data_IF_467760794994
#
_entry.id   IF_467760794994
#
_cell.length_a   1.000
_cell.length_b   1.000
_cell.length_c   1.000
_cell.angle_alpha   90.00
_cell.angle_beta   90.00
_cell.angle_gamma   90.00
#
_symmetry.space_group_name_H-M   'P 1'
#
loop_
_entity.id
_entity.type
_entity.pdbx_description
1 polymer ?
#
# COMPACT_ATOMS: atom_id res chain seq x y z
N UNK A 1 -9.76 8.41 14.24
CA UNK A 1 -8.70 7.99 13.29
C UNK A 1 -7.45 9.29 13.23
N UNK A 2 -6.42 8.31 13.18
CA UNK A 2 -5.14 9.41 12.56
C UNK A 2 -5.75 10.64 12.39
N UNK A 3 -4.49 12.02 12.90
CA UNK A 3 -5.01 12.75 11.98
C UNK A 3 -4.51 13.21 10.71
N UNK A 4 -4.65 14.08 9.85
CA UNK A 4 -4.01 13.89 8.59
C UNK A 4 -2.63 14.42 8.26
N UNK A 5 -2.42 15.47 9.63
CA UNK A 5 -1.11 15.90 9.42
C UNK A 5 0.32 14.67 9.73
N UNK A 6 -0.15 13.70 10.64
CA UNK A 6 0.40 12.85 11.17
C UNK A 6 0.16 11.54 9.57
N UNK A 7 -0.46 11.39 9.12
CA UNK A 7 -0.54 10.58 8.40
C UNK A 7 0.15 11.37 7.17
N UNK A 8 0.19 12.13 6.86
CA UNK A 8 0.90 12.85 5.82
C UNK A 8 2.68 12.81 6.01
N UNK A 9 3.28 12.73 7.67
CA UNK A 9 4.61 13.02 7.85
C UNK A 9 5.01 11.63 7.78
N UNK A 10 4.17 10.85 8.18
CA UNK A 10 4.26 9.47 8.04
C UNK A 10 4.44 8.96 6.45
N UNK A 11 3.50 8.88 5.48
CA UNK A 11 3.53 9.02 4.29
C UNK A 11 5.14 9.80 3.73
N UNK A 12 5.50 10.87 3.84
CA UNK A 12 6.80 11.84 3.76
C UNK A 12 7.82 10.85 4.34
N UNK A 13 8.20 10.24 5.13
CA UNK A 13 8.92 9.40 5.53
C UNK A 13 8.73 7.84 5.36
N UNK A 14 7.85 7.29 4.60
CA UNK A 14 7.80 6.50 3.72
C UNK A 14 8.30 6.55 1.98
N UNK A 15 8.29 7.43 1.90
CA UNK A 15 8.67 8.17 0.75
C UNK A 15 10.48 7.72 1.09
N UNK A 16 10.99 8.17 2.00
CA UNK A 16 12.17 8.68 1.88
C UNK A 16 12.40 7.17 2.40
N UNK A 17 12.10 6.20 2.76
CA UNK A 17 12.42 4.96 3.22
C UNK A 17 12.46 3.85 2.02
N UNK A 18 11.41 4.32 1.19
CA UNK A 18 11.25 3.95 -0.05
C UNK A 18 12.77 4.23 -1.22
N UNK A 19 13.08 5.19 -1.29
CA UNK A 19 13.96 6.17 -2.22
C UNK A 19 15.35 5.58 -1.62
N UNK A 20 15.84 5.61 -0.41
CA UNK A 20 16.83 5.02 -0.06
C UNK A 20 16.73 2.78 -0.24
N UNK A 21 15.73 2.61 -0.64
CA UNK A 21 15.99 1.15 -0.60
C UNK A 21 15.55 0.81 -1.71
N UNK A 22 15.57 1.41 -3.00
CA UNK A 22 14.98 0.97 -4.36
C UNK A 22 15.72 0.33 -5.36
N UNK A 23 16.85 0.23 -5.37
CA UNK A 23 17.78 -1.49 -5.41
C UNK A 23 17.43 -2.19 -4.64
N UNK A 24 16.77 -2.76 -3.22
CA UNK A 24 16.72 -3.97 -3.07
C UNK A 24 15.07 -4.58 -3.43
N UNK A 25 14.44 -3.22 -3.76
CA UNK A 25 13.21 -3.36 -4.93
C UNK A 25 13.36 -3.82 -6.21
N UNK A 26 14.58 -3.45 -6.70
CA UNK A 26 14.63 -4.04 -7.89
C UNK A 26 15.46 -4.85 -8.21
N UNK A 27 16.20 -5.53 -7.17
CA UNK A 27 17.28 -6.37 -6.69
C UNK A 27 15.92 -7.71 -6.86
N UNK A 28 15.21 -7.72 -5.86
CA UNK A 28 14.32 -8.60 -5.50
C UNK A 28 12.96 -9.04 -6.41
N UNK A 29 12.70 -7.64 -7.42
CA UNK A 29 11.70 -8.11 -8.17
C UNK A 29 12.62 -8.86 -9.52
N UNK A 30 14.21 -8.38 -10.09
CA UNK A 30 14.89 -9.14 -10.95
C UNK A 30 14.91 -10.77 -10.53
N UNK A 31 14.80 -11.24 -9.34
CA UNK A 31 14.89 -12.31 -8.77
C UNK A 31 13.65 -13.26 -8.70
N UNK A 32 12.53 -12.95 -8.19
CA UNK A 32 11.21 -13.72 -8.07
C UNK A 32 10.85 -13.55 -9.39
N UNK A 33 10.88 -12.33 -10.42
CA UNK A 33 10.05 -12.70 -11.34
C UNK A 33 10.69 -12.46 -12.78
N UNK A 34 12.05 -12.11 -13.26
CA UNK A 34 13.08 -12.15 -13.75
C UNK A 34 12.74 -10.69 -14.99
N UNK A 35 12.66 -9.67 -13.72
CA UNK A 35 12.47 -8.49 -14.33
C UNK A 35 14.00 -8.02 -14.77
N UNK A 36 13.93 -7.91 -16.37
CA UNK A 36 15.06 -7.01 -16.68
C UNK A 36 16.05 -5.65 -15.71
N UNK A 37 16.73 -5.86 -15.56
CA UNK A 37 17.57 -5.20 -15.17
C UNK A 37 17.06 -3.69 -14.85
N UNK A 38 17.14 -2.54 -16.29
CA UNK A 38 16.66 -1.77 -16.67
C UNK A 38 15.51 -1.32 -15.94
N UNK A 39 14.33 -2.41 -16.38
CA UNK A 39 13.24 -2.17 -15.65
C UNK A 39 13.02 -2.00 -14.80
N UNK A 40 13.34 -2.96 -13.86
CA UNK A 40 12.98 -3.19 -12.76
C UNK A 40 13.62 -1.84 -11.93
N UNK A 41 14.81 -1.21 -12.22
CA UNK A 41 15.57 0.09 -11.59
C UNK A 41 14.49 1.22 -11.98
N UNK A 42 14.58 1.14 -13.29
CA UNK A 42 13.73 2.72 -13.58
C UNK A 42 12.09 2.83 -14.36
N UNK A 43 11.29 1.63 -13.86
CA UNK A 43 9.91 1.35 -13.59
C UNK A 43 9.84 0.62 -12.70
N UNK A 44 9.60 -0.72 -12.59
CA UNK A 44 8.71 -1.68 -11.40
C UNK A 44 9.18 -0.75 -10.05
N UNK A 45 10.66 -0.41 -9.66
CA UNK A 45 10.80 -0.12 -7.98
C UNK A 45 10.44 1.47 -8.12
N UNK A 46 10.06 2.33 -8.97
CA UNK A 46 10.15 3.62 -8.89
C UNK A 46 9.25 3.82 -9.12
N UNK A 47 8.16 2.56 -9.61
CA UNK A 47 6.47 2.82 -9.17
C UNK A 47 5.78 3.49 -8.33
N UNK A 48 6.25 2.86 -7.43
CA UNK A 48 5.96 3.29 -5.83
C UNK A 48 6.20 4.68 -5.05
N UNK A 49 7.39 4.94 -5.72
CA UNK A 49 7.48 6.96 -5.51
C UNK A 49 6.81 7.44 -6.27
N UNK A 50 6.39 7.08 -7.39
CA UNK A 50 5.32 7.67 -8.18
C UNK A 50 3.79 8.14 -7.67
N UNK A 51 3.24 6.94 -6.72
CA UNK A 51 2.07 6.39 -6.20
C UNK A 51 2.49 7.18 -5.00
N UNK A 52 3.96 7.37 -4.33
CA UNK A 52 3.29 8.06 -2.87
C UNK A 52 3.38 9.60 -2.97
N UNK A 53 4.41 10.30 -4.10
CA UNK A 53 4.34 11.80 -4.46
C UNK A 53 2.81 11.64 -4.53
N UNK A 54 1.95 11.25 -5.54
CA UNK A 54 0.47 11.36 -6.31
C UNK A 54 -0.60 11.53 -4.58
N UNK A 55 -0.09 9.99 -3.77
CA UNK A 55 -1.30 10.37 -2.47
C UNK A 55 -1.14 11.33 -1.59
N UNK A 56 0.40 12.20 -1.22
CA UNK A 56 0.88 12.54 -0.53
C UNK A 56 0.22 13.90 -1.30
N UNK A 57 0.46 14.30 -2.34
CA UNK A 57 -0.23 15.27 -2.84
C UNK A 57 -1.97 15.49 -2.84
N UNK A 58 -2.21 14.62 -2.89
CA UNK A 58 -4.17 14.18 -3.30
C UNK A 58 -4.41 14.37 -1.29
N UNK A 59 -3.62 13.54 -0.87
CA UNK A 59 -4.04 14.26 0.88
C UNK A 59 -3.54 15.08 1.44
N UNK A 60 -2.98 16.19 0.95
CA UNK A 60 -2.52 17.86 0.98
C UNK A 60 -3.84 18.59 0.86
N UNK A 61 -4.60 18.27 -0.42
CA UNK A 61 -6.08 18.60 -1.02
C UNK A 61 -7.19 18.52 -0.13
N UNK A 62 -6.81 17.46 0.58
CA UNK A 62 -8.28 16.59 1.27
C UNK A 62 -8.26 17.33 2.41
N UNK A 63 -10.09 17.57 2.88
CA UNK A 63 -10.49 17.96 3.64
C UNK A 63 -11.18 16.92 4.22
N UNK A 64 -10.85 16.60 5.94
CA UNK A 64 -11.85 15.56 6.55
C UNK A 64 -13.69 15.90 6.66
N UNK A 65 -13.77 17.16 7.05
CA UNK A 65 -14.45 17.91 7.00
C UNK A 65 -14.91 18.65 5.92
N UNK A 66 -16.41 18.85 5.02
CA UNK A 66 -16.33 20.07 4.07
C UNK A 66 -18.02 20.32 4.13
N UNK A 67 -18.11 21.90 4.10
CA UNK A 67 -19.77 21.91 4.10
C UNK A 67 -19.62 22.20 2.82
N UNK A 68 -21.22 21.38 2.48
CA UNK A 68 -21.10 21.54 1.23
C UNK A 68 -22.21 23.09 0.61
N UNK A 69 -22.72 23.13 -0.38
CA UNK A 69 -23.36 24.63 -0.58
C UNK A 69 -24.66 24.45 -0.27
N UNK A 70 -25.35 23.45 -0.25
CA UNK A 70 -26.54 23.07 -0.19
C UNK A 70 -26.71 23.01 1.97
N UNK A 71 -25.61 23.17 2.84
CA UNK A 71 -25.46 23.15 3.68
C UNK A 71 -25.27 21.88 4.31
N UNK A 72 -25.32 20.66 3.69
CA UNK A 72 -24.63 19.63 4.64
C UNK A 72 -23.39 19.61 5.15
N UNK A 73 -23.12 18.93 5.25
CA UNK A 73 -21.44 18.36 6.19
C UNK A 73 -21.39 17.15 5.95
N UNK A 74 -20.15 17.19 4.70
CA UNK A 74 -19.61 15.44 4.22
C UNK A 74 -18.61 15.72 5.14
N UNK A 75 -17.96 14.29 5.81
CA UNK A 75 -17.60 13.62 7.08
C UNK A 75 -16.47 12.67 5.83
N UNK A 76 -15.37 12.85 5.87
CA UNK A 76 -14.62 11.53 5.30
C UNK A 76 -14.01 10.49 6.18
N UNK A 77 -14.54 9.40 6.45
CA UNK A 77 -13.62 8.48 7.56
C UNK A 77 -12.90 7.42 7.26
N UNK A 78 -12.29 6.44 7.84
CA UNK A 78 -11.80 5.49 7.57
C UNK A 78 -12.36 4.20 7.02
N UNK A 79 -12.12 3.50 6.12
CA UNK A 79 -13.55 2.39 6.19
C UNK A 79 -13.64 1.04 6.97
N UNK A 80 -12.26 1.14 7.53
CA UNK A 80 -11.45 0.57 8.43
C UNK A 80 -10.78 -1.01 8.00
N UNK A 81 -10.76 -2.18 8.51
CA UNK A 81 -9.56 -3.18 7.83
C UNK A 81 -10.10 -3.49 6.37
N UNK A 82 -8.72 -3.52 5.57
CA UNK A 82 -8.48 -3.68 3.89
C UNK A 82 -7.90 -4.83 4.01
N UNK A 83 -8.47 -5.75 3.15
CA UNK A 83 -7.71 -6.82 3.01
C UNK A 83 -7.51 -6.79 1.31
N UNK A 84 -5.92 -6.40 0.99
CA UNK A 84 -5.15 -6.08 0.02
C UNK A 84 -4.71 -7.32 -1.00
N UNK A 85 -5.40 -7.93 -2.08
CA UNK A 85 -4.37 -9.18 -2.77
C UNK A 85 -3.71 -8.39 -4.12
N UNK A 86 -2.79 -9.01 -4.31
CA UNK A 86 -2.22 -8.60 -5.68
C UNK A 86 -1.04 -10.03 -6.34
N UNK A 87 -0.97 -8.84 -7.31
CA UNK A 87 -0.84 -10.57 -8.63
C UNK A 87 1.01 -10.08 -8.51
N UNK A 88 1.84 -11.10 -9.08
CA UNK A 88 3.25 -11.08 -9.59
C UNK A 88 3.54 -10.09 -10.92
N UNK A 89 2.65 -9.91 -11.80
CA UNK A 89 3.40 -9.64 -12.91
C UNK A 89 3.98 -7.58 -12.56
N UNK A 90 3.64 -7.08 -11.80
CA UNK A 90 4.30 -6.04 -11.45
C UNK A 90 4.02 -5.87 -9.74
N UNK A 91 4.85 -6.50 -9.21
CA UNK A 91 4.81 -6.37 -7.64
C UNK A 91 4.58 -5.25 -7.12
N UNK A 92 5.63 -4.78 -6.79
CA UNK A 92 5.82 -3.12 -6.05
C UNK A 92 4.56 -1.98 -6.61
N UNK A 93 4.63 -1.70 -7.89
CA UNK A 93 3.63 -1.18 -8.40
C UNK A 93 1.95 -1.46 -8.02
N UNK A 94 1.62 -2.83 -8.02
CA UNK A 94 0.54 -3.36 -7.30
C UNK A 94 -0.01 -3.04 -5.82
N UNK A 95 0.88 -3.50 -5.19
CA UNK A 95 1.42 -3.31 -3.50
C UNK A 95 1.42 -1.70 -3.75
N UNK A 96 1.83 -1.03 -3.83
CA UNK A 96 2.06 0.29 -3.74
C UNK A 96 0.93 1.26 -3.96
N UNK A 97 -0.02 0.67 -5.22
CA UNK A 97 -1.20 1.41 -5.50
C UNK A 97 -2.51 0.98 -4.37
N UNK A 98 -2.20 -0.29 -3.21
CA UNK A 98 -3.16 -0.36 -2.17
C UNK A 98 -2.76 0.12 -1.43
N UNK A 99 -1.90 -0.38 -1.16
CA UNK A 99 -1.30 -0.22 0.51
C UNK A 99 -1.37 1.51 0.98
N UNK A 100 -0.74 2.16 -0.04
CA UNK A 100 -0.64 3.69 0.80
C UNK A 100 -1.67 4.60 0.11
N UNK A 101 -2.60 4.24 -1.00
CA UNK A 101 -4.06 4.59 -0.25
C UNK A 101 -4.97 4.11 0.79
N UNK A 102 -5.02 3.30 0.80
CA UNK A 102 -5.29 2.79 2.75
C UNK A 102 -5.29 3.01 3.69
N UNK A 103 -3.62 3.40 3.62
CA UNK A 103 -2.59 4.28 4.82
C UNK A 103 -2.78 5.99 4.79
N UNK A 104 -2.89 6.18 3.77
CA UNK A 104 -3.15 7.69 3.47
C UNK A 104 -4.70 7.84 4.06
N UNK A 105 -5.54 7.28 3.60
CA UNK A 105 -7.19 7.18 4.32
C UNK A 105 -7.56 6.88 5.71
N UNK A 106 -6.06 6.81 6.44
CA UNK A 106 -5.98 5.88 7.84
C UNK A 106 -6.79 4.74 8.68
N UNK A 107 -6.73 3.88 6.59
CA UNK A 107 -7.46 2.94 6.50
C UNK A 107 -6.15 1.57 7.51
N UNK A 108 -6.37 0.42 8.50
CA UNK A 108 -5.52 -0.29 8.41
C UNK A 108 -5.56 -1.44 7.55
N UNK A 109 -4.72 -2.18 7.02
CA UNK A 109 -4.63 -3.20 5.74
C UNK A 109 -4.03 -4.73 6.12
N UNK A 110 -4.28 -5.25 5.68
CA UNK A 110 -3.81 -6.68 5.57
C UNK A 110 -3.50 -7.23 3.87
N UNK A 111 -2.04 -7.58 3.71
CA UNK A 111 -1.79 -7.55 2.18
C UNK A 111 -1.84 -9.34 2.04
N UNK A 112 -2.16 -9.43 1.10
CA UNK A 112 -1.30 -11.15 0.49
C UNK A 112 -0.90 -10.75 -0.79
N UNK A 113 0.38 -10.66 -1.07
CA UNK A 113 0.88 -10.95 -2.36
C UNK A 113 0.73 -12.04 -2.90
N UNK A 114 0.81 -11.87 -4.22
CA UNK A 114 0.99 -13.40 -4.69
C UNK A 114 2.18 -14.04 -4.57
N UNK A 115 2.32 -15.48 -4.11
CA UNK A 115 3.12 -16.72 -3.81
C UNK A 115 4.07 -16.70 -4.48
N UNK A 116 4.68 -15.94 -5.89
CA UNK A 116 5.23 -16.05 -6.94
C UNK A 116 6.40 -14.79 -6.83
N UNK A 117 5.84 -13.68 -5.73
CA UNK A 117 6.88 -12.67 -5.75
C UNK A 117 6.59 -12.11 -4.07
N UNK A 118 6.90 -12.94 -3.07
CA UNK A 118 6.87 -12.56 -2.07
C UNK A 118 8.58 -11.57 -1.32
N UNK A 119 9.21 -11.88 -1.97
CA UNK A 119 10.53 -10.99 -1.82
C UNK A 119 10.19 -9.41 -1.80
N UNK A 120 9.64 -8.75 -2.77
CA UNK A 120 9.41 -7.62 -3.23
C UNK A 120 8.40 -7.27 -1.69
N UNK A 121 7.19 -8.01 -1.33
CA UNK A 121 6.51 -7.43 -0.49
C UNK A 121 7.31 -7.38 0.78
N UNK A 122 8.38 -8.61 0.95
CA UNK A 122 8.73 -8.77 2.32
C UNK A 122 9.35 -7.45 2.47
N UNK A 123 10.32 -7.08 1.62
CA UNK A 123 11.00 -5.79 1.61
C UNK A 123 10.06 -4.44 2.00
N UNK A 124 8.85 -4.61 1.11
CA UNK A 124 7.94 -3.30 1.09
C UNK A 124 7.45 -3.18 2.80
N UNK A 125 7.20 -4.41 3.34
CA UNK A 125 7.07 -4.03 4.81
C UNK A 125 8.38 -3.98 5.80
N UNK A 126 9.31 -3.97 5.37
CA UNK A 126 10.99 -3.76 5.80
C UNK A 126 10.69 -2.35 5.98
N UNK A 127 10.22 -1.56 4.85
CA UNK A 127 10.53 -0.24 4.38
C UNK A 127 9.25 0.70 5.16
N UNK A 128 7.52 -0.18 5.32
CA UNK A 128 7.07 0.72 5.93
C UNK A 128 7.14 0.96 7.61
N UNK A 129 7.57 -0.12 7.78
CA UNK A 129 8.56 -0.37 9.42
C UNK A 129 9.18 0.79 10.09
N UNK A 130 10.12 0.46 9.14
CA UNK A 130 11.03 1.93 8.70
C UNK A 130 10.42 3.47 9.09
N UNK A 131 9.81 3.49 8.66
CA UNK A 131 8.81 4.57 8.04
C UNK A 131 8.28 5.16 9.55
N UNK A 132 7.97 4.01 10.79
CA UNK A 132 7.20 4.16 11.91
C UNK A 132 5.34 4.48 11.62
N UNK A 133 4.77 3.67 11.17
CA UNK A 133 3.87 3.29 11.37
C UNK A 133 3.61 2.67 12.79
N UNK A 134 1.91 2.48 12.99
CA UNK A 134 2.04 1.90 14.06
C UNK A 134 1.51 0.67 14.28
N UNK A 135 2.29 -0.58 15.01
CA UNK A 135 1.99 -1.30 14.87
C UNK A 135 0.57 -1.81 14.73
N UNK A 136 0.07 -2.98 13.38
CA UNK A 136 -1.01 -3.44 13.53
C UNK A 136 -1.45 -2.82 12.19
N UNK A 137 -0.95 -1.49 11.65
CA UNK A 137 -1.31 -0.31 10.47
C UNK A 137 -1.43 -1.39 9.08
N UNK A 138 -0.47 -1.84 8.94
CA UNK A 138 0.25 -2.75 7.94
C UNK A 138 0.35 -4.17 8.35
N UNK A 139 -0.03 -5.27 7.71
CA UNK A 139 0.12 -6.64 8.09
C UNK A 139 0.79 -7.32 6.66
N UNK A 140 1.46 -8.06 6.93
CA UNK A 140 1.83 -9.39 5.28
C UNK A 140 1.36 -10.29 6.10
N UNK A 141 0.53 -10.88 5.04
CA UNK A 141 0.45 -12.53 5.17
C UNK A 141 0.90 -13.14 3.87
N UNK A 142 1.77 -14.30 4.46
CA UNK A 142 1.81 -14.88 3.14
C UNK A 142 1.03 -15.75 2.58
N UNK A 143 0.62 -16.59 1.49
CA UNK A 143 -0.42 -17.97 1.12
C UNK A 143 -0.62 -18.08 -0.36
N UNK A 144 -0.97 -19.38 -0.69
CA UNK A 144 -1.76 -19.30 -1.72
C UNK A 144 -3.56 -18.44 -2.34
N UNK A 145 -3.89 -18.20 -3.12
CA UNK A 145 -4.96 -17.63 -3.43
C UNK A 145 -6.26 -18.60 -2.82
N UNK A 146 -5.84 -20.02 -2.77
CA UNK A 146 -7.41 -21.27 -2.15
C UNK A 146 -7.37 -21.06 -1.28
N UNK A 147 -6.65 -20.85 -0.21
CA UNK A 147 -6.39 -20.67 1.11
C UNK A 147 -6.39 -19.61 1.99
N UNK A 148 -5.21 -18.68 2.11
CA UNK A 148 -4.67 -17.33 2.32
C UNK A 148 -5.45 -16.34 1.60
N UNK A 149 -5.66 -16.35 0.22
CA UNK A 149 -6.54 -15.67 -0.24
C UNK A 149 -8.45 -15.92 -0.02
N UNK A 150 -8.71 -17.12 0.19
CA UNK A 150 -10.13 -17.01 0.13
C UNK A 150 -10.14 -16.31 1.52
N UNK A 151 -9.86 -17.29 2.43
CA UNK A 151 -9.68 -16.87 3.94
C UNK A 151 -10.09 -15.10 4.02
N UNK A 152 -9.02 -14.91 3.37
CA UNK A 152 -8.91 -12.91 3.87
C UNK A 152 -10.49 -12.48 2.89
N UNK A 153 -10.61 -13.07 1.91
CA UNK A 153 -11.86 -12.50 0.95
C UNK A 153 -13.12 -12.97 1.83
N UNK A 154 -13.42 -13.25 2.84
CA UNK A 154 -13.91 -14.21 3.63
C UNK A 154 -14.66 -13.65 4.90
N UNK A 155 -13.33 -12.86 5.45
CA UNK A 155 -13.33 -12.94 6.86
C UNK A 155 -14.41 -11.74 7.02
N UNK A 156 -14.71 -11.71 8.09
CA UNK A 156 -15.87 -11.01 8.28
C UNK A 156 -15.59 -9.63 8.99
N UNK A 157 -14.03 -9.38 9.34
CA UNK A 157 -13.42 -8.33 9.93
C UNK A 157 -12.95 -7.17 8.98
N UNK A 158 -12.92 -7.70 7.82
CA UNK A 158 -12.49 -7.19 6.54
C UNK A 158 -13.88 -6.20 5.64
N UNK A 159 -13.66 -4.93 6.12
CA UNK A 159 -14.78 -4.06 5.98
C UNK A 159 -14.57 -3.68 4.01
N UNK A 160 -13.15 -3.70 3.24
CA UNK A 160 -13.28 -3.77 2.19
C UNK A 160 -11.91 -4.54 1.63
N UNK A 161 -12.08 -5.05 0.23
CA UNK A 161 -11.32 -6.08 -0.26
C UNK A 161 -10.79 -5.28 -1.66
N UNK A 162 -9.61 -5.13 -1.91
CA UNK A 162 -8.78 -4.71 -3.27
C UNK A 162 -8.00 -5.92 -3.92
N UNK A 163 -8.82 -6.36 -5.20
CA UNK A 163 -8.14 -7.51 -6.06
C UNK A 163 -7.92 -6.49 -7.37
N UNK A 164 -7.12 -7.18 -8.31
CA UNK A 164 -6.83 -6.31 -9.65
C UNK A 164 -8.44 -5.65 -10.63
N UNK A 165 -9.16 -6.87 -10.28
CA UNK A 165 -9.86 -6.85 -10.97
C UNK A 165 -11.09 -6.60 -9.94
N UNK A 166 -12.35 -6.00 -10.27
CA UNK A 166 -13.33 -5.60 -9.29
C UNK A 166 -14.51 -5.65 -10.52
#
# INVERSE_FOLDING_TARGET
GTPINIRLERLERLRAATEERLEDLAQAMMLEMGAPVSMARSAQADAAIGHLHGFIHSLHEQQERETLANGDILVREPVGVCGLITPWNWPINQIALKVIPALAAGATCVLKPSEHTPLSAITYAEIIDAAGFPDGAFNLIHGDGPTAGAALSCHPDIQMLSLIHI
#
